data_IF_604133459258
#
_entry.id   IF_604133459258
#
_cell.length_a   1.000
_cell.length_b   1.000
_cell.length_c   1.000
_cell.angle_alpha   90.00
_cell.angle_beta   90.00
_cell.angle_gamma   90.00
#
_symmetry.space_group_name_H-M   'P 1'
#
loop_
_entity.id
_entity.type
_entity.pdbx_description
1 polymer ?
#
# COMPACT_ATOMS: atom_id res chain seq x y z
N UNK A 1 -9.72 4.57 23.10
CA UNK A 1 -8.69 4.86 22.18
C UNK A 1 -9.07 5.00 20.99
N UNK A 2 -8.51 6.22 20.18
CA UNK A 2 -8.90 6.50 18.62
C UNK A 2 -8.41 5.72 17.74
N UNK A 3 -9.27 5.38 16.95
CA UNK A 3 -8.41 4.83 15.79
C UNK A 3 -8.42 5.64 14.93
N UNK A 4 -7.72 5.87 13.76
CA UNK A 4 -7.66 6.15 12.09
C UNK A 4 -7.65 5.46 10.99
N UNK A 5 -8.26 6.06 10.09
CA UNK A 5 -8.71 4.92 8.97
C UNK A 5 -7.70 5.45 7.71
N UNK A 6 -7.82 4.57 6.74
CA UNK A 6 -7.01 4.42 5.70
C UNK A 6 -7.62 5.66 4.79
N UNK A 7 -7.37 6.27 3.61
CA UNK A 7 -8.27 7.31 2.40
C UNK A 7 -8.70 6.29 1.94
N UNK A 8 -7.67 5.13 1.24
CA UNK A 8 -8.67 4.26 0.20
C UNK A 8 -9.59 2.85 1.23
N UNK A 9 -9.77 2.07 0.19
CA UNK A 9 -10.49 1.23 0.62
C UNK A 9 -9.62 -0.05 -0.53
N UNK A 10 -9.48 -1.04 0.25
CA UNK A 10 -8.61 -1.98 -0.41
C UNK A 10 -9.12 -3.13 -0.96
N UNK A 11 -9.21 -3.68 -2.31
CA UNK A 11 -9.50 -5.33 -2.37
C UNK A 11 -8.80 -6.54 -1.96
N UNK A 12 -8.88 -6.80 -0.94
CA UNK A 12 -7.91 -8.08 -0.44
C UNK A 12 -8.65 -9.11 -0.80
N UNK A 13 -8.23 -10.02 -0.34
CA UNK A 13 -8.17 -11.23 -0.45
C UNK A 13 -8.54 -12.09 0.65
N UNK A 14 -9.82 -12.77 0.65
CA UNK A 14 -10.99 -13.06 1.74
C UNK A 14 -10.21 -13.93 2.71
N UNK A 15 -9.40 -14.40 2.27
CA UNK A 15 -8.58 -15.80 3.33
C UNK A 15 -7.64 -15.55 4.71
N UNK A 16 -6.90 -14.14 3.84
CA UNK A 16 -6.36 -13.47 4.88
C UNK A 16 -7.01 -12.77 5.65
N UNK A 17 -8.42 -11.87 5.53
CA UNK A 17 -8.96 -11.46 6.53
C UNK A 17 -9.58 -12.75 7.15
N UNK A 18 -10.11 -13.56 6.67
CA UNK A 18 -10.26 -15.31 7.51
C UNK A 18 -9.50 -15.51 8.39
N UNK A 19 -8.28 -15.47 8.34
CA UNK A 19 -7.37 -15.79 9.11
C UNK A 19 -7.01 -15.15 10.31
N UNK A 20 -7.82 -13.95 10.21
CA UNK A 20 -6.94 -12.57 11.48
C UNK A 20 -8.15 -12.99 12.65
N UNK A 21 -7.32 -13.23 13.92
CA UNK A 21 -8.37 -12.78 14.92
C UNK A 21 -9.75 -12.01 15.02
N UNK A 22 -10.52 -11.96 15.48
CA UNK A 22 -11.45 -10.60 15.74
C UNK A 22 -10.93 -10.11 16.66
N UNK A 23 -11.10 -8.21 17.04
CA UNK A 23 -10.68 -7.63 17.91
C UNK A 23 -11.56 -8.16 18.90
N UNK A 24 -11.01 -7.76 20.08
CA UNK A 24 -11.56 -8.06 21.74
C UNK A 24 -12.88 -7.03 21.53
N UNK A 25 -12.69 -5.81 21.01
CA UNK A 25 -13.85 -4.94 21.03
C UNK A 25 -14.74 -4.67 19.82
N UNK A 26 -14.53 -5.75 19.30
CA UNK A 26 -14.68 -5.23 17.59
C UNK A 26 -16.70 -5.31 17.80
N UNK A 27 -17.57 -5.36 18.41
CA UNK A 27 -19.02 -5.20 18.30
C UNK A 27 -19.03 -3.40 18.75
N UNK A 28 -18.52 -3.25 19.89
CA UNK A 28 -18.41 -1.58 20.11
C UNK A 28 -17.01 -0.63 18.58
N UNK A 29 -16.61 -1.37 18.07
CA UNK A 29 -15.15 -0.35 16.74
C UNK A 29 -16.76 -0.58 15.63
N UNK A 30 -17.47 -1.87 15.66
CA UNK A 30 -17.90 -2.29 13.88
C UNK A 30 -18.59 -0.88 13.56
N UNK A 31 -19.55 -0.35 14.19
CA UNK A 31 -20.71 1.00 14.17
C UNK A 31 -19.22 2.38 13.66
N UNK A 32 -17.79 1.99 13.76
CA UNK A 32 -17.44 3.46 13.65
C UNK A 32 -16.79 2.95 12.03
N UNK A 33 -17.53 1.87 10.91
CA UNK A 33 -17.11 1.45 9.96
C UNK A 33 -18.15 1.07 8.80
N UNK A 34 -18.23 1.99 8.25
CA UNK A 34 -19.42 1.77 6.85
C UNK A 34 -19.08 0.36 6.27
N UNK A 35 -17.48 0.33 5.67
CA UNK A 35 -17.62 -1.06 5.22
C UNK A 35 -17.73 -1.90 5.96
N UNK A 36 -18.26 -3.28 4.76
CA UNK A 36 -18.72 -4.50 5.27
C UNK A 36 -17.23 -5.51 6.30
N UNK A 37 -15.72 -4.85 5.58
CA UNK A 37 -14.62 -5.50 6.07
C UNK A 37 -13.43 -4.37 6.50
N UNK A 38 -13.25 -4.39 7.86
CA UNK A 38 -12.69 -3.15 8.53
C UNK A 38 -10.88 -4.27 9.57
N UNK A 39 -9.98 -3.92 9.26
CA UNK A 39 -9.12 -4.23 9.81
C UNK A 39 -8.18 -3.40 10.38
N UNK A 40 -7.97 -3.63 11.72
CA UNK A 40 -6.92 -2.82 12.64
C UNK A 40 -5.74 -3.55 12.30
N UNK A 41 -5.34 -3.19 11.38
CA UNK A 41 -3.29 -3.41 11.69
C UNK A 41 -2.78 -2.98 13.12
N UNK A 42 -1.92 -4.46 13.47
CA UNK A 42 -1.12 -3.90 14.88
C UNK A 42 0.86 -3.59 14.21
N UNK A 43 1.45 -3.36 15.37
CA UNK A 43 2.75 -2.87 15.15
C UNK A 43 3.89 -4.23 15.70
N UNK A 44 4.11 -4.58 14.40
CA UNK A 44 5.11 -5.42 14.30
C UNK A 44 6.75 -5.16 15.42
N UNK A 45 6.92 -3.77 15.27
CA UNK A 45 8.45 -3.22 15.98
C UNK A 45 7.87 -3.71 17.47
N UNK A 46 6.58 -3.81 17.75
CA UNK A 46 5.57 -3.66 19.13
C UNK A 46 5.90 -5.62 19.62
N UNK A 47 5.29 -6.05 18.85
CA UNK A 47 4.70 -7.41 18.58
C UNK A 47 3.27 -7.48 18.53
N UNK A 48 2.82 -6.59 18.60
CA UNK A 48 0.81 -6.06 18.11
C UNK A 48 0.52 -6.89 16.94
N UNK A 49 -0.12 -8.10 17.17
CA UNK A 49 -0.69 -8.73 16.07
C UNK A 49 -1.87 -7.53 15.65
N UNK A 50 -2.61 -8.10 14.20
CA UNK A 50 -3.23 -7.46 13.29
C UNK A 50 -4.43 -8.05 13.82
N UNK A 51 -5.79 -7.72 13.81
CA UNK A 51 -7.05 -8.17 14.20
C UNK A 51 -8.49 -7.63 13.09
N UNK A 52 -9.37 -8.47 12.57
CA UNK A 52 -10.59 -8.15 12.38
C UNK A 52 -11.29 -6.86 12.95
N UNK A 53 -11.85 -6.28 12.74
CA UNK A 53 -12.91 -5.21 13.27
C UNK A 53 -14.05 -5.99 12.95
N UNK A 54 -14.58 -6.16 11.78
CA UNK A 54 -15.92 -6.12 11.14
C UNK A 54 -15.65 -7.32 10.05
N UNK A 55 -16.63 -8.27 10.12
CA UNK A 55 -16.85 -8.80 8.91
C UNK A 55 -16.08 -10.17 8.90
N UNK A 56 -15.79 -11.04 10.06
CA UNK A 56 -15.17 -12.11 10.23
C UNK A 56 -16.47 -13.36 9.38
N UNK A 57 -17.22 -13.46 9.68
CA UNK A 57 -18.46 -14.29 9.06
C UNK A 57 -18.91 -14.51 7.70
N UNK A 58 -18.55 -12.98 7.11
CA UNK A 58 -18.46 -12.56 5.70
C UNK A 58 -17.31 -13.34 5.12
N UNK A 59 -16.02 -12.71 5.70
CA UNK A 59 -14.48 -13.19 5.36
C UNK A 59 -14.78 -14.84 4.83
N UNK A 60 -15.19 -15.46 5.56
CA UNK A 60 -15.09 -17.56 5.83
C UNK A 60 -16.37 -17.37 4.64
N UNK A 61 -17.42 -16.73 4.43
CA UNK A 61 -18.42 -17.15 3.31
C UNK A 61 -17.56 -16.45 1.82
N UNK A 62 -17.04 -15.48 1.89
CA UNK A 62 -16.43 -15.29 0.51
C UNK A 62 -15.30 -16.18 0.37
N UNK A 63 -14.45 -16.60 1.58
CA UNK A 63 -13.42 -17.94 1.06
C UNK A 63 -13.91 -19.14 0.60
N UNK A 64 -15.26 -19.41 1.61
CA UNK A 64 -15.68 -20.67 1.01
C UNK A 64 -16.49 -20.27 -0.64
N UNK A 65 -16.94 -19.43 -1.10
CA UNK A 65 -17.60 -19.06 -2.10
C UNK A 65 -16.44 -19.17 -3.54
N UNK A 66 -15.24 -18.97 -2.97
CA UNK A 66 -14.10 -18.82 -4.00
C UNK A 66 -13.96 -17.42 -4.69
N UNK A 67 -14.38 -16.23 -3.72
CA UNK A 67 -14.26 -14.98 -4.00
C UNK A 67 -13.11 -14.64 -3.88
N UNK A 68 -11.98 -13.75 -4.78
CA UNK A 68 -10.56 -13.87 -4.78
C UNK A 68 -10.43 -12.26 -4.24
N UNK A 69 -11.20 -11.29 -4.02
CA UNK A 69 -11.26 -10.44 -3.81
C UNK A 69 -12.37 -9.53 -2.91
N UNK A 70 -12.55 -9.06 -1.33
CA UNK A 70 -13.49 -8.03 -0.90
C UNK A 70 -13.02 -6.79 -0.42
N UNK A 71 -13.61 -5.59 -0.63
CA UNK A 71 -13.33 -3.99 -0.06
C UNK A 71 -13.55 -4.19 1.26
N UNK A 72 -11.90 -3.99 1.91
CA UNK A 72 -11.75 -4.05 3.25
C UNK A 72 -10.86 -2.64 3.13
N UNK A 73 -11.32 -1.58 4.61
CA UNK A 73 -11.10 -0.74 4.96
C UNK A 73 -9.76 -0.89 6.53
N UNK A 74 -8.70 -0.19 5.92
CA UNK A 74 -7.86 -0.39 6.87
C UNK A 74 -8.06 0.69 8.21
N UNK A 75 -7.88 0.13 9.51
CA UNK A 75 -7.64 0.90 10.55
C UNK A 75 -6.34 1.10 11.22
N UNK A 76 -5.89 1.88 11.96
CA UNK A 76 -4.49 1.72 12.73
C UNK A 76 -4.67 2.77 14.08
N UNK A 77 -3.81 2.43 15.12
CA UNK A 77 -3.13 3.09 16.26
C UNK A 77 -2.74 4.49 15.73
N UNK A 78 -2.66 5.42 16.06
CA UNK A 78 -1.42 7.03 16.49
C UNK A 78 -0.59 6.59 16.97
N UNK A 79 0.80 6.61 16.23
CA UNK A 79 2.06 5.75 17.14
C UNK A 79 2.91 6.92 17.57
N UNK A 80 1.86 8.44 16.89
CA UNK A 80 2.87 10.11 17.70
C UNK A 80 1.73 10.21 18.86
N UNK A 81 2.99 10.71 20.14
CA UNK A 81 1.89 11.36 20.88
C UNK A 81 1.19 12.25 20.47
N UNK A 82 -0.14 12.89 21.42
CA UNK A 82 -1.35 13.84 20.45
C UNK A 82 -0.24 15.16 20.54
N UNK A 83 0.30 15.76 21.28
CA UNK A 83 0.81 16.75 21.53
C UNK A 83 2.02 17.18 20.67
N UNK A 84 2.29 16.04 19.70
CA UNK A 84 2.57 16.37 18.58
C UNK A 84 1.87 15.91 17.24
N UNK A 85 0.87 15.77 17.46
CA UNK A 85 0.37 15.41 15.71
C UNK A 85 0.55 16.41 14.76
N UNK A 86 0.66 17.74 15.10
CA UNK A 86 0.68 18.52 14.08
C UNK A 86 1.89 18.23 13.43
N UNK A 87 2.72 17.44 13.90
CA UNK A 87 4.12 17.35 13.33
C UNK A 87 4.16 16.07 12.57
N UNK A 88 2.82 15.25 12.34
CA UNK A 88 2.49 14.53 11.51
C UNK A 88 2.32 15.08 9.46
N UNK A 89 2.43 16.41 9.47
CA UNK A 89 2.19 16.87 8.44
C UNK A 89 3.76 17.13 7.61
N UNK A 90 4.76 16.53 8.31
CA UNK A 90 6.13 16.89 8.14
C UNK A 90 6.78 15.46 7.96
N UNK A 91 7.41 15.48 6.76
CA UNK A 91 7.73 14.14 6.28
C UNK A 91 8.71 13.08 7.41
N UNK A 92 10.05 14.26 8.45
CA UNK A 92 10.67 13.69 8.87
C UNK A 92 10.05 12.73 10.41
N UNK A 93 8.92 13.46 10.94
CA UNK A 93 8.04 12.80 11.58
C UNK A 93 7.31 11.72 11.08
N UNK A 94 6.79 11.82 9.91
CA UNK A 94 6.00 10.57 9.83
C UNK A 94 7.21 9.29 9.61
N UNK A 95 8.71 9.95 9.24
CA UNK A 95 9.44 8.69 9.45
C UNK A 95 9.68 8.31 10.73
N UNK A 96 9.82 8.51 11.54
CA UNK A 96 10.17 8.63 12.76
C UNK A 96 8.77 7.60 13.45
N UNK A 97 7.71 7.89 13.40
CA UNK A 97 6.51 7.45 14.23
C UNK A 97 6.05 5.94 13.26
N UNK A 98 6.42 6.13 11.84
CA UNK A 98 6.47 5.06 10.98
C UNK A 98 6.30 3.35 11.72
N UNK A 99 5.09 2.68 11.02
CA UNK A 99 5.11 1.31 11.98
C UNK A 99 4.67 0.49 11.07
N UNK A 100 5.05 -0.99 10.95
CA UNK A 100 4.68 -1.76 9.89
C UNK A 100 3.57 -2.72 10.76
N UNK A 101 2.56 -3.15 9.92
CA UNK A 101 1.72 -3.98 10.27
C UNK A 101 2.03 -5.62 10.54
N UNK A 102 1.67 -6.50 11.52
CA UNK A 102 2.41 -7.75 11.45
C UNK A 102 1.86 -8.36 10.43
N UNK A 103 0.53 -8.34 9.90
CA UNK A 103 -0.01 -9.37 8.69
C UNK A 103 0.09 -8.93 7.60
N UNK A 104 0.50 -10.34 6.54
CA UNK A 104 0.71 -9.63 5.20
C UNK A 104 -0.48 -10.63 4.57
N UNK A 105 -0.80 -9.08 3.67
CA UNK A 105 -2.19 -9.41 2.58
C UNK A 105 -1.69 -9.71 1.32
N UNK A 106 -2.57 -9.84 0.59
CA UNK A 106 -3.03 -10.36 -0.96
C UNK A 106 -3.84 -8.91 -1.78
N UNK A 107 -3.85 -8.49 -2.62
CA UNK A 107 -4.66 -8.02 -3.53
C UNK A 107 -3.76 -7.91 -4.88
N UNK A 108 -4.38 -7.66 -6.47
CA UNK A 108 -4.12 -7.24 -7.40
C UNK A 108 -3.20 -6.48 -7.37
N UNK A 109 -2.09 -6.10 -8.39
CA UNK A 109 -1.16 -5.65 -9.04
C UNK A 109 -1.94 -4.66 -9.63
N UNK A 110 -2.83 -4.94 -10.46
CA UNK A 110 -3.54 -4.27 -11.35
C UNK A 110 -4.67 -3.22 -10.83
N UNK A 111 -5.49 -3.53 -9.44
CA UNK A 111 -6.02 -2.81 -8.60
C UNK A 111 -5.40 -1.66 -8.11
N UNK A 112 -3.99 -2.32 -7.48
CA UNK A 112 -2.81 -0.54 -7.01
C UNK A 112 -2.07 0.28 -8.00
N UNK A 113 -2.39 -0.09 -9.39
CA UNK A 113 -2.04 0.43 -10.43
C UNK A 113 -3.08 1.90 -10.57
N UNK A 114 -4.83 0.64 -10.62
CA UNK A 114 -5.99 1.56 -11.48
C UNK A 114 -6.06 2.67 -10.08
N UNK A 115 -5.59 2.47 -8.80
CA UNK A 115 -6.26 3.55 -7.54
C UNK A 115 -5.32 4.37 -7.73
N UNK A 116 -3.60 4.86 -8.43
CA UNK A 116 -2.94 4.99 -8.53
C UNK A 116 -2.56 6.03 -7.19
N UNK A 117 -1.60 4.97 -6.23
CA UNK A 117 -1.16 5.21 -5.03
C UNK A 117 -0.13 5.25 -5.02
N UNK A 118 0.90 4.50 -6.07
CA UNK A 118 1.69 4.54 -6.99
C UNK A 118 2.44 6.38 -6.93
N UNK A 119 3.99 6.54 -6.76
CA UNK A 119 4.43 7.89 -6.66
C UNK A 119 5.19 8.20 -7.75
N UNK A 120 5.13 7.45 -9.20
CA UNK A 120 5.72 7.17 -10.24
C UNK A 120 6.04 5.63 -10.88
N UNK A 121 5.78 5.23 -12.07
CA UNK A 121 5.77 3.73 -12.38
C UNK A 121 7.34 3.25 -12.73
N UNK A 122 7.88 2.61 -12.01
CA UNK A 122 9.48 1.96 -12.27
C UNK A 122 9.19 0.66 -13.55
N UNK A 123 9.77 1.04 -14.57
CA UNK A 123 9.75 -0.06 -15.44
C UNK A 123 11.25 0.16 -15.52
N UNK A 124 11.94 -1.00 -16.93
CA UNK A 124 13.52 -1.43 -16.73
C UNK A 124 14.45 -0.17 -17.13
N UNK A 125 13.73 0.95 -17.76
CA UNK A 125 14.54 1.78 -17.82
C UNK A 125 15.06 3.10 -16.99
N UNK A 126 14.21 2.84 -15.88
CA UNK A 126 14.28 3.83 -14.93
C UNK A 126 14.18 3.14 -13.18
N UNK A 127 13.99 2.00 -12.81
CA UNK A 127 14.07 1.36 -11.87
C UNK A 127 15.52 1.15 -11.64
N UNK A 128 15.76 1.05 -10.24
CA UNK A 128 17.06 1.09 -9.35
C UNK A 128 17.99 2.58 -10.01
N UNK A 129 17.33 3.49 -10.51
CA UNK A 129 18.10 4.79 -10.70
C UNK A 129 17.69 5.69 -9.65
N UNK A 130 18.99 5.55 -8.55
CA UNK A 130 19.32 6.08 -7.62
C UNK A 130 20.05 7.95 -8.08
N UNK A 131 19.08 8.65 -7.62
CA UNK A 131 19.51 9.92 -8.09
C UNK A 131 21.51 10.83 -7.41
N UNK A 132 21.38 10.04 -6.53
CA UNK A 132 23.09 10.53 -5.48
C UNK A 132 23.91 9.93 -6.10
N UNK A 133 24.52 10.65 -7.13
CA UNK A 133 25.89 10.44 -8.01
C UNK A 133 26.99 8.78 -7.15
N UNK A 134 27.09 9.33 -5.60
CA UNK A 134 27.78 8.53 -4.98
C UNK A 134 27.31 7.14 -4.59
N UNK A 135 25.94 6.84 -4.84
CA UNK A 135 25.04 5.40 -4.98
C UNK A 135 24.53 5.25 -6.02
N UNK A 136 24.83 5.77 -7.54
CA UNK A 136 24.42 5.19 -8.58
C UNK A 136 24.90 4.17 -8.62
N UNK A 137 23.91 3.32 -9.30
CA UNK A 137 24.50 2.01 -10.17
C UNK A 137 24.43 2.26 -11.44
N UNK A 138 25.50 1.81 -12.23
CA UNK A 138 25.93 1.52 -13.31
C UNK A 138 24.16 0.92 -14.36
N UNK A 139 24.06 1.59 -15.37
CA UNK A 139 22.90 1.22 -16.22
C UNK A 139 22.80 -0.79 -16.62
N UNK A 140 23.96 -1.34 -17.07
CA UNK A 140 23.74 -2.59 -17.04
C UNK A 140 23.34 -3.06 -15.84
N UNK A 141 23.86 -3.04 -15.27
CA UNK A 141 23.80 -3.20 -13.41
C UNK A 141 22.62 -3.31 -13.34
N UNK A 142 21.50 -1.97 -13.71
CA UNK A 142 20.09 -1.70 -12.90
C UNK A 142 19.23 -2.85 -14.17
N UNK A 143 19.63 -3.03 -15.02
CA UNK A 143 18.99 -3.56 -16.12
C UNK A 143 19.21 -4.75 -16.00
N UNK A 144 20.36 -5.33 -15.35
CA UNK A 144 20.65 -6.82 -15.46
C UNK A 144 19.19 -7.14 -13.90
N UNK A 145 19.45 -6.40 -12.55
CA UNK A 145 18.94 -6.56 -11.75
C UNK A 145 17.19 -6.96 -11.76
N UNK A 146 17.36 -5.86 -13.04
CA UNK A 146 15.25 -5.66 -13.48
C UNK A 146 15.08 -7.39 -13.81
N UNK A 147 15.88 -7.52 -15.14
CA UNK A 147 16.09 -8.72 -15.99
C UNK A 147 15.37 -10.24 -14.69
N UNK A 148 16.80 -10.05 -14.09
CA UNK A 148 16.54 -11.14 -12.62
C UNK A 148 15.66 -11.33 -11.99
N UNK A 149 15.11 -10.37 -11.61
CA UNK A 149 13.59 -9.74 -10.78
C UNK A 149 12.50 -10.68 -11.81
N UNK A 150 12.59 -9.90 -12.92
CA UNK A 150 11.66 -10.57 -13.86
C UNK A 150 11.61 -12.22 -14.09
N UNK A 151 13.26 -12.33 -14.31
CA UNK A 151 12.86 -14.27 -14.44
C UNK A 151 12.48 -14.73 -13.21
N UNK A 152 13.06 -14.16 -11.98
CA UNK A 152 12.39 -15.16 -10.75
C UNK A 152 10.65 -15.15 -11.07
N UNK A 153 10.44 -13.58 -11.24
CA UNK A 153 8.94 -13.47 -11.04
C UNK A 153 8.38 -14.66 -11.48
N UNK A 154 8.44 -14.27 -12.79
CA UNK A 154 8.04 -15.28 -14.50
C UNK A 154 8.06 -16.47 -13.91
N UNK A 155 9.29 -17.13 -13.26
CA UNK A 155 9.55 -18.82 -13.05
C UNK A 155 8.63 -19.63 -11.62
N UNK A 156 8.80 -18.65 -10.38
CA UNK A 156 8.09 -19.25 -9.25
C UNK A 156 6.80 -18.25 -8.90
N UNK A 157 6.82 -17.12 -9.52
CA UNK A 157 5.48 -16.32 -9.58
C UNK A 157 6.00 -15.22 -8.12
N UNK A 158 5.14 -14.47 -7.15
CA UNK A 158 5.38 -13.25 -6.77
C UNK A 158 5.74 -13.97 -5.44
N UNK A 159 6.64 -13.44 -4.52
CA UNK A 159 7.23 -14.11 -3.18
C UNK A 159 6.47 -13.42 -1.92
N UNK A 160 6.04 -14.00 -1.42
CA UNK A 160 5.20 -13.45 0.10
C UNK A 160 6.23 -12.65 0.97
N UNK A 161 7.11 -13.12 0.85
CA UNK A 161 8.79 -12.67 2.31
C UNK A 161 8.98 -11.63 1.81
N UNK A 162 8.64 -10.81 0.73
CA UNK A 162 9.50 -9.43 0.22
C UNK A 162 7.49 -8.49 0.05
N UNK A 163 6.95 -8.39 0.95
CA UNK A 163 6.00 -7.55 0.63
C UNK A 163 6.33 -6.39 -0.09
N UNK A 164 5.13 -5.80 -0.61
CA UNK A 164 4.86 -4.27 -1.39
C UNK A 164 4.35 -3.57 0.14
N UNK A 165 5.32 -2.59 0.18
CA UNK A 165 4.55 -1.87 1.15
C UNK A 165 3.74 -0.82 1.44
N UNK A 166 2.83 -0.72 1.13
CA UNK A 166 1.24 0.40 1.18
C UNK A 166 1.24 1.31 2.66
N UNK A 167 1.82 2.44 2.23
CA UNK A 167 1.56 3.58 3.63
C UNK A 167 0.62 4.04 3.83
N UNK A 168 -0.73 3.76 4.74
CA UNK A 168 -1.35 4.73 4.53
C UNK A 168 -1.48 5.96 5.29
N UNK A 169 -2.33 7.03 4.73
CA UNK A 169 -1.86 8.56 5.49
C UNK A 169 -0.32 9.19 5.56
N UNK A 170 0.11 8.58 3.95
CA UNK A 170 1.55 8.86 4.12
C UNK A 170 1.80 10.38 3.33
N UNK A 171 0.82 10.72 2.31
CA UNK A 171 0.52 12.02 1.92
C UNK A 171 0.18 13.29 2.68
N UNK A 172 1.15 14.05 2.90
CA UNK A 172 0.71 15.17 3.96
C UNK A 172 -0.51 14.48 5.14
N UNK A 173 -0.05 13.02 5.41
CA UNK A 173 -0.83 12.68 6.93
C UNK A 173 -2.13 12.41 6.10
N UNK A 174 -2.85 12.37 5.04
CA UNK A 174 -4.29 12.43 4.98
C UNK A 174 -4.68 11.19 3.41
N UNK A 175 -3.39 10.88 2.63
CA UNK A 175 -3.74 9.98 1.36
C UNK A 175 -2.58 9.14 1.55
N UNK A 176 -3.21 7.69 1.01
CA UNK A 176 -2.82 6.27 1.11
C UNK A 176 -1.58 6.73 -0.29
N UNK A 177 -0.36 6.18 -0.11
CA UNK A 177 0.26 5.97 -1.37
C UNK A 177 1.89 4.65 -0.60
N UNK A 178 1.98 4.17 -2.13
CA UNK A 178 3.09 3.35 -1.84
C UNK A 178 4.32 3.72 -1.23
N UNK A 179 4.68 3.06 -0.22
CA UNK A 179 5.89 3.58 0.05
C UNK A 179 7.15 2.69 -0.27
N UNK A 180 7.40 1.76 -0.77
CA UNK A 180 8.16 0.75 -1.42
C UNK A 180 8.00 -0.15 -2.07
N UNK A 181 8.52 -1.16 -3.32
CA UNK A 181 7.80 -2.04 -4.44
C UNK A 181 7.22 -1.52 -5.42
N UNK A 182 7.53 0.33 -5.72
CA UNK A 182 6.76 0.18 -6.96
C UNK A 182 7.68 -0.51 -7.97
N UNK A 183 8.84 -0.92 -8.42
CA UNK A 183 9.37 -1.91 -9.71
C UNK A 183 8.51 -3.39 -9.93
N UNK A 184 8.69 -3.69 -8.77
CA UNK A 184 8.09 -4.90 -8.08
C UNK A 184 6.23 -5.28 -9.10
N UNK A 185 5.78 -4.12 -8.77
CA UNK A 185 4.25 -3.89 -9.09
C UNK A 185 4.54 -3.84 -11.11
N UNK A 186 5.49 -2.98 -11.55
CA UNK A 186 5.68 -3.14 -12.73
C UNK A 186 6.12 -4.93 -13.23
N UNK A 187 7.27 -4.98 -12.74
CA UNK A 187 7.54 -6.87 -13.37
C UNK A 187 6.25 -7.44 -13.08
N UNK A 188 5.39 -7.37 -11.88
CA UNK A 188 4.53 -8.62 -11.88
C UNK A 188 3.20 -8.02 -13.39
N UNK A 189 3.08 -6.93 -13.25
CA UNK A 189 1.83 -6.62 -14.20
C UNK A 189 2.99 -7.08 -15.89
N UNK A 190 4.12 -7.28 -16.05
CA UNK A 190 4.67 -7.57 -17.13
C UNK A 190 4.70 -8.57 -17.64
N UNK A 191 4.73 -9.53 -16.52
CA UNK A 191 4.77 -11.12 -15.97
C UNK A 191 3.32 -11.72 -16.06
N UNK A 192 2.46 -11.19 -16.25
CA UNK A 192 1.17 -11.28 -15.71
C UNK A 192 0.99 -12.13 -14.58
N UNK A 193 1.61 -11.72 -13.39
CA UNK A 193 1.62 -12.03 -12.40
C UNK A 193 0.59 -11.15 -11.47
N UNK A 194 -1.04 -11.68 -11.01
CA UNK A 194 -1.39 -9.90 -10.37
C UNK A 194 -1.33 -10.58 -8.92
N UNK A 195 -1.55 -11.69 -8.41
CA UNK A 195 -2.29 -11.27 -7.01
C UNK A 195 -0.31 -11.14 -6.47
N UNK A 196 -0.38 -10.34 -5.48
CA UNK A 196 0.92 -9.74 -4.58
C UNK A 196 0.18 -9.73 -3.60
N UNK A 197 1.61 -9.88 -2.47
CA UNK A 197 1.69 -9.73 -0.98
C UNK A 197 2.32 -8.20 -1.02
N UNK A 198 1.33 -7.45 -0.24
CA UNK A 198 1.43 -6.35 0.88
C UNK A 198 1.74 -6.27 2.08
N UNK A 199 2.12 -5.76 2.78
CA UNK A 199 2.28 -4.71 4.13
C UNK A 199 1.94 -3.57 4.21
N UNK A 200 1.17 -3.18 5.47
CA UNK A 200 0.32 -1.97 5.52
C UNK A 200 1.67 -1.23 6.30
N UNK A 201 1.72 0.34 6.02
CA UNK A 201 2.77 1.12 6.86
C UNK A 201 1.59 2.01 7.52
N UNK A 202 1.47 2.24 8.72
CA UNK A 202 0.95 3.12 9.46
C UNK A 202 1.67 4.71 10.12
N UNK A 203 1.04 5.71 10.01
CA UNK A 203 1.55 7.03 10.58
C UNK A 203 0.77 7.82 11.28
N UNK A 204 1.14 8.62 11.74
CA UNK A 204 0.10 9.35 12.57
C UNK A 204 -0.15 10.60 10.93
N UNK A 205 -1.69 10.86 12.02
CA UNK A 205 -2.75 11.76 11.16
C UNK A 205 -2.48 13.11 11.76
N UNK A 206 -2.70 14.09 10.84
CA UNK A 206 -2.61 15.64 11.47
C UNK A 206 -3.81 15.65 12.43
N UNK A 207 -4.15 17.13 13.46
CA UNK A 207 -5.30 17.25 13.60
C UNK A 207 -6.49 17.71 12.52
N UNK A 208 -7.64 17.25 12.72
CA UNK A 208 -8.41 17.48 11.50
C UNK A 208 -8.84 18.87 10.88
N UNK A 209 -8.66 20.21 11.40
CA UNK A 209 -8.41 21.27 10.92
C UNK A 209 -7.51 21.28 9.55
N UNK A 210 -6.14 21.05 9.83
CA UNK A 210 -5.01 20.93 9.06
C UNK A 210 -5.25 19.47 8.20
N UNK A 211 -5.59 18.29 8.81
CA UNK A 211 -6.21 16.85 7.63
C UNK A 211 -6.82 17.38 6.59
N UNK A 212 -8.20 19.01 6.46
CA UNK A 212 -8.90 18.96 5.65
C UNK A 212 -7.98 20.16 5.01
N UNK A 213 -7.81 21.47 5.38
CA UNK A 213 -6.51 22.19 4.52
C UNK A 213 -5.99 21.27 3.50
N UNK A 214 -5.34 20.19 4.29
CA UNK A 214 -4.16 19.28 3.07
C UNK A 214 -4.75 18.51 2.16
N UNK A 215 -5.90 18.03 2.47
CA UNK A 215 -6.40 16.79 1.43
C UNK A 215 -6.44 17.58 0.20
N UNK A 216 -7.28 18.96 -0.05
CA UNK A 216 -6.87 19.57 -1.42
C UNK A 216 -5.55 19.32 -2.20
N UNK A 217 -4.79 19.86 -1.64
CA UNK A 217 -2.99 19.40 -2.07
C UNK A 217 -2.79 18.21 -2.18
N UNK A 218 -3.11 17.71 -1.30
CA UNK A 218 -2.70 15.98 -1.24
C UNK A 218 -3.31 14.94 -2.85
N UNK A 219 -4.88 15.61 -3.18
CA UNK A 219 -5.18 15.06 -4.36
C UNK A 219 -5.11 15.73 -5.06
N UNK A 220 -4.82 16.84 -5.23
CA UNK A 220 -4.48 17.74 -6.69
C UNK A 220 -2.91 17.11 -6.87
N UNK A 221 -1.92 16.85 -6.02
CA UNK A 221 -0.71 16.13 -6.14
C UNK A 221 -1.12 14.57 -6.85
N UNK A 222 -1.64 13.80 -6.47
CA UNK A 222 -2.52 12.53 -6.79
C UNK A 222 -2.79 12.63 -8.22
N UNK A 223 -3.36 13.09 -8.58
CA UNK A 223 -4.03 13.42 -10.30
C UNK A 223 -3.11 13.88 -10.51
N UNK A 224 -2.39 15.03 -10.06
CA UNK A 224 -0.73 15.36 -11.35
C UNK A 224 0.18 13.98 -11.61
N UNK A 225 0.32 13.40 -10.49
CA UNK A 225 1.12 12.16 -10.47
C UNK A 225 0.56 11.07 -11.49
N UNK A 226 -0.93 11.01 -11.39
CA UNK A 226 -1.75 9.83 -11.61
C UNK A 226 -1.37 10.06 -13.51
N UNK A 227 -1.86 10.94 -14.20
CA UNK A 227 -1.36 11.71 -15.49
C UNK A 227 -0.06 11.24 -16.01
N UNK A 228 1.01 11.94 -14.79
CA UNK A 228 2.15 11.60 -15.10
C UNK A 228 2.47 9.96 -15.61
N UNK A 229 1.88 9.41 -14.80
CA UNK A 229 1.66 7.98 -14.87
C UNK A 229 1.65 7.26 -16.25
N UNK A 230 0.09 7.67 -16.57
CA UNK A 230 -0.60 7.40 -17.78
C UNK A 230 0.03 7.93 -19.06
N UNK A 231 0.82 8.50 -18.78
CA UNK A 231 1.39 9.54 -20.16
C UNK A 231 2.75 8.08 -20.38
N UNK A 232 3.25 8.15 -19.31
CA UNK A 232 4.36 7.13 -19.34
C UNK A 232 4.26 5.73 -19.74
N UNK A 233 3.04 5.05 -19.19
CA UNK A 233 2.33 3.51 -20.20
C UNK A 233 2.23 4.18 -21.35
N UNK A 234 1.54 4.99 -21.68
CA UNK A 234 1.42 5.20 -22.96
C UNK A 234 2.63 5.42 -23.90
N UNK A 235 3.56 6.18 -23.88
CA UNK A 235 4.87 6.16 -24.30
C UNK A 235 5.55 5.21 -24.65
N UNK A 236 5.41 4.23 -23.71
CA UNK A 236 6.28 2.79 -23.95
C UNK A 236 5.64 1.89 -24.45
N UNK A 237 4.48 2.15 -24.15
CA UNK A 237 3.19 1.12 -25.21
C UNK A 237 3.34 1.31 -26.82
N UNK A 238 3.61 2.43 -27.02
CA UNK A 238 3.53 3.30 -28.47
C UNK A 238 5.34 2.59 -29.17
N UNK A 239 5.96 2.54 -28.37
CA UNK A 239 7.29 2.33 -28.73
C UNK A 239 7.32 0.46 -28.57
N UNK A 240 6.94 0.07 -28.24
CA UNK A 240 6.64 -1.65 -27.84
C UNK A 240 6.30 -2.02 -29.29
N UNK A 241 5.26 -1.01 -30.23
CA UNK A 241 4.71 -1.74 -31.10
C UNK A 241 5.53 -1.35 -32.37
N UNK A 242 6.40 -0.55 -32.20
CA UNK A 242 7.27 -0.19 -33.62
C UNK A 242 8.09 -0.89 -33.52
N UNK A 243 8.26 -1.85 -33.05
CA UNK A 243 9.71 -2.79 -33.44
C UNK A 243 8.83 -3.82 -33.92
#
# INVERSE_FOLDING_TARGET
>A
MKFLKSSETYKLDPKDLASLPVHPDADRLEGRFSEDFAVLIGNAQKGEADFLVKGKAKAFKAAENGIEYVPARIAFKNNMPRFLSILSMFKFARKKFKYSSAGIYHISAKEIRMMGIERGIRTKENAYGIRNPKWRIPESKRAGKYEELSKQIREQGYKDEHPISIMVCRSFGVLDTLDQGHHRISICLEQGVDRIAVEFRAVSKPPLVFALLLWLPAKAKRIITKIQNDKQINFHSNKSSMI
#
